data_IF_542996612754
#
_entry.id   IF_542996612754
#
_cell.length_a   1.000
_cell.length_b   1.000
_cell.length_c   1.000
_cell.angle_alpha   90.00
_cell.angle_beta   90.00
_cell.angle_gamma   90.00
#
_symmetry.space_group_name_H-M   'P 1'
#
loop_
_entity.id
_entity.type
_entity.pdbx_description
1 polymer ?
#
# COMPACT_ATOMS: atom_id res chain seq x y z
N UNK A 1 9.47 3.81 37.82
CA UNK A 1 10.19 4.90 36.66
C UNK A 1 11.30 4.44 36.61
N UNK A 2 10.96 3.83 34.96
CA UNK A 2 12.32 3.96 34.33
C UNK A 2 11.74 4.28 32.42
N UNK A 3 12.29 5.72 32.55
CA UNK A 3 11.79 6.21 31.13
C UNK A 3 13.12 5.98 30.77
N UNK A 4 13.60 4.83 29.35
CA UNK A 4 14.77 4.79 29.02
C UNK A 4 14.68 5.01 27.38
N UNK A 5 14.69 6.20 27.13
CA UNK A 5 14.44 6.72 25.88
C UNK A 5 13.77 5.84 24.67
N UNK A 6 12.09 6.22 24.52
CA UNK A 6 11.81 6.40 23.21
C UNK A 6 12.10 6.68 22.17
N UNK A 7 11.80 5.78 21.07
CA UNK A 7 12.48 6.20 19.39
C UNK A 7 11.27 7.87 19.09
N UNK A 8 12.23 8.79 18.62
CA UNK A 8 11.10 9.94 18.24
C UNK A 8 10.83 10.23 17.13
N UNK A 9 9.76 10.55 16.72
CA UNK A 9 9.88 10.99 15.31
C UNK A 9 10.35 11.33 14.60
N UNK A 10 11.00 12.43 14.90
CA UNK A 10 12.16 13.20 14.11
C UNK A 10 13.31 12.17 13.99
N UNK A 11 14.48 11.47 14.57
CA UNK A 11 14.85 10.66 14.74
C UNK A 11 14.58 9.73 13.34
N UNK A 12 13.33 8.90 13.85
CA UNK A 12 12.60 7.83 12.52
C UNK A 12 12.79 8.53 11.31
N UNK A 13 12.55 9.90 11.27
CA UNK A 13 12.31 10.23 9.92
C UNK A 13 13.77 11.12 9.17
N UNK A 14 14.72 10.55 9.86
CA UNK A 14 15.76 10.97 9.31
C UNK A 14 16.96 9.93 9.24
N UNK A 15 16.48 8.69 9.33
CA UNK A 15 17.10 7.22 9.44
C UNK A 15 17.47 7.07 8.08
N UNK A 16 19.00 6.62 8.21
CA UNK A 16 20.12 6.36 7.17
C UNK A 16 19.04 4.96 6.51
N UNK A 17 20.22 4.44 5.37
CA UNK A 17 19.80 3.68 4.35
C UNK A 17 20.28 2.27 5.32
N UNK A 18 19.78 1.38 5.80
CA UNK A 18 20.22 -0.24 6.52
C UNK A 18 18.68 -0.93 6.43
N UNK A 19 19.09 -1.94 6.01
CA UNK A 19 17.67 -3.42 6.35
C UNK A 19 17.07 -3.07 7.57
N UNK A 20 17.62 -3.29 8.32
CA UNK A 20 17.31 -2.73 9.72
C UNK A 20 15.96 -1.37 10.24
N UNK A 21 16.81 -0.30 9.65
CA UNK A 21 15.67 0.46 9.61
C UNK A 21 14.71 0.67 8.41
N UNK A 22 15.07 -0.40 7.35
CA UNK A 22 13.78 -0.48 5.90
C UNK A 22 12.72 -1.63 7.01
N UNK A 23 13.29 -2.45 7.96
CA UNK A 23 12.06 -3.41 8.68
C UNK A 23 11.33 -2.79 9.37
N UNK A 24 11.41 -1.37 10.00
CA UNK A 24 11.24 -0.67 11.35
C UNK A 24 9.94 0.04 10.10
N UNK A 25 10.45 0.81 9.23
CA UNK A 25 9.43 1.36 8.34
C UNK A 25 8.46 0.77 7.80
N UNK A 26 8.68 -0.44 7.43
CA UNK A 26 7.56 -1.41 7.09
C UNK A 26 6.37 -1.43 7.81
N UNK A 27 7.58 -1.88 9.23
CA UNK A 27 6.73 -2.72 10.21
C UNK A 27 5.44 -1.30 10.70
N UNK A 28 5.94 0.30 11.32
CA UNK A 28 5.25 0.80 11.50
C UNK A 28 4.28 1.44 10.87
N UNK A 29 4.85 1.03 9.14
CA UNK A 29 3.47 1.46 8.29
C UNK A 29 1.80 0.95 8.47
N UNK A 30 2.13 -0.78 8.54
CA UNK A 30 1.02 -1.51 8.74
C UNK A 30 0.64 -2.17 10.42
N UNK A 31 1.39 -1.95 10.91
CA UNK A 31 1.09 -1.92 12.62
C UNK A 31 0.50 -0.49 13.99
N UNK A 32 0.89 0.85 13.28
CA UNK A 32 0.75 1.34 13.95
C UNK A 32 -0.78 1.33 14.49
N UNK A 33 -0.71 2.07 15.82
CA UNK A 33 -1.80 1.65 16.64
C UNK A 33 -2.70 3.11 16.90
N UNK A 34 -3.04 3.48 17.82
CA UNK A 34 -3.50 4.58 18.70
C UNK A 34 -2.97 5.63 18.80
N UNK A 35 -3.02 6.93 18.67
CA UNK A 35 -2.26 8.02 19.22
C UNK A 35 -3.02 8.03 20.81
N UNK A 36 -1.57 7.90 21.84
CA UNK A 36 -1.79 8.08 23.53
C UNK A 36 -1.31 9.13 23.94
N UNK A 37 -1.77 9.39 24.96
CA UNK A 37 -1.17 11.04 25.59
C UNK A 37 -0.95 10.48 26.96
N UNK A 38 0.38 10.56 27.17
CA UNK A 38 0.58 10.09 28.65
C UNK A 38 1.83 11.33 28.92
N UNK A 39 1.07 11.69 29.99
CA UNK A 39 2.36 12.71 31.06
C UNK A 39 2.50 13.87 30.01
N UNK A 40 1.22 14.81 29.42
CA UNK A 40 1.30 15.77 28.58
C UNK A 40 2.46 15.67 27.35
N UNK A 41 2.49 14.12 27.08
CA UNK A 41 3.57 13.87 25.83
C UNK A 41 2.41 12.88 25.24
N UNK A 42 2.76 13.33 23.42
CA UNK A 42 1.93 12.88 22.61
C UNK A 42 2.78 11.52 21.98
N UNK A 43 1.96 10.31 22.04
CA UNK A 43 2.55 9.43 21.68
C UNK A 43 1.80 8.51 20.64
N UNK A 44 2.50 7.49 19.54
CA UNK A 44 2.05 6.56 18.70
C UNK A 44 2.17 5.12 19.41
N UNK A 45 1.03 4.69 19.55
CA UNK A 45 1.02 3.50 20.39
C UNK A 45 1.25 2.22 19.25
N UNK A 46 1.76 1.28 19.04
CA UNK A 46 1.57 0.13 18.54
C UNK A 46 1.63 -0.81 18.91
N UNK A 47 0.28 -1.64 18.55
CA UNK A 47 -0.25 -2.54 19.48
C UNK A 47 -0.12 -3.70 18.46
N UNK A 48 -0.02 -5.06 18.81
CA UNK A 48 0.07 -6.23 18.28
C UNK A 48 -0.63 -7.56 19.04
N UNK A 49 -1.59 -7.65 18.79
CA UNK A 49 -2.47 -9.07 19.39
C UNK A 49 -2.61 -10.27 18.01
N UNK A 50 -2.26 -11.31 18.95
CA UNK A 50 -2.34 -12.54 18.34
C UNK A 50 -3.30 -13.48 19.41
N UNK A 51 -4.27 -14.44 18.95
CA UNK A 51 -5.20 -15.11 19.77
C UNK A 51 -4.69 -16.77 19.56
N UNK A 52 -5.28 -17.44 20.23
CA UNK A 52 -4.84 -18.59 20.29
C UNK A 52 -5.92 -19.38 18.80
N UNK A 53 -5.55 -19.97 18.26
CA UNK A 53 -5.86 -20.97 16.81
C UNK A 53 -6.74 -21.81 17.94
N UNK A 54 -8.14 -22.33 17.01
CA UNK A 54 -9.28 -22.87 17.73
C UNK A 54 -8.59 -24.37 17.65
N UNK A 55 -7.68 -25.03 16.72
CA UNK A 55 -7.22 -26.17 16.99
C UNK A 55 -6.22 -25.97 17.66
N UNK A 56 -6.01 -26.69 19.23
CA UNK A 56 -5.66 -26.86 20.21
C UNK A 56 -4.27 -27.75 19.98
N UNK A 57 -3.22 -27.37 19.08
CA UNK A 57 -2.45 -28.84 18.78
C UNK A 57 -1.19 -27.99 19.44
N UNK A 58 -1.08 -26.50 19.12
CA UNK A 58 -0.13 -25.52 19.73
C UNK A 58 -0.56 -24.45 20.96
N UNK A 59 -0.17 -24.32 21.68
CA UNK A 59 -1.04 -23.47 23.00
C UNK A 59 -0.48 -22.38 23.01
N UNK A 60 -0.75 -21.43 23.02
CA UNK A 60 0.05 -20.00 23.30
C UNK A 60 0.10 -20.19 24.79
N UNK A 61 1.60 -20.06 25.30
CA UNK A 61 2.08 -19.87 26.39
C UNK A 61 2.65 -18.42 26.57
N UNK A 62 2.67 -18.21 28.53
CA UNK A 62 3.85 -17.26 28.19
C UNK A 62 5.26 -17.11 27.87
N UNK A 63 6.07 -18.23 27.67
CA UNK A 63 7.34 -18.35 27.36
C UNK A 63 7.25 -17.81 26.09
N UNK A 64 6.27 -18.23 24.88
CA UNK A 64 5.96 -18.09 23.43
C UNK A 64 6.01 -16.30 23.82
N UNK A 65 5.17 -16.07 24.49
CA UNK A 65 5.26 -14.63 24.50
C UNK A 65 6.18 -13.86 24.53
N UNK A 66 7.02 -14.14 25.35
CA UNK A 66 8.56 -13.65 25.88
C UNK A 66 9.32 -13.82 25.08
N UNK A 67 9.38 -14.73 24.33
CA UNK A 67 10.61 -14.79 23.34
C UNK A 67 10.23 -14.08 21.90
N UNK A 68 8.34 -13.92 22.11
CA UNK A 68 7.97 -12.87 20.73
C UNK A 68 8.52 -11.75 20.57
N UNK A 69 8.16 -11.68 22.40
CA UNK A 69 8.78 -9.90 22.57
C UNK A 69 9.86 -9.45 22.30
N UNK A 70 10.74 -10.25 22.42
CA UNK A 70 12.37 -10.42 22.70
C UNK A 70 12.84 -10.22 20.71
N UNK A 71 11.76 -10.84 20.19
CA UNK A 71 11.87 -11.31 18.34
C UNK A 71 11.63 -9.83 17.94
N UNK A 72 10.62 -9.41 18.48
CA UNK A 72 9.77 -7.89 18.14
C UNK A 72 10.73 -6.84 18.43
N UNK A 73 11.46 -7.18 19.70
CA UNK A 73 12.65 -5.97 19.69
C UNK A 73 13.43 -5.63 18.57
N UNK A 74 14.36 -7.07 18.80
CA UNK A 74 15.09 -7.92 17.54
C UNK A 74 15.28 -7.34 16.37
N UNK A 75 13.77 -7.48 15.86
CA UNK A 75 13.34 -7.12 14.56
C UNK A 75 13.45 -5.81 14.17
N UNK A 76 12.66 -4.86 15.08
CA UNK A 76 12.41 -3.10 14.83
C UNK A 76 13.46 -2.35 15.59
N UNK A 77 14.10 -3.06 16.24
CA UNK A 77 14.93 -2.09 17.36
C UNK A 77 14.05 -0.76 18.47
N UNK A 78 13.20 -1.47 18.37
CA UNK A 78 12.00 -1.11 19.37
C UNK A 78 12.13 -1.59 20.75
N UNK A 79 11.33 -0.97 21.41
CA UNK A 79 10.95 -1.39 23.03
C UNK A 79 9.91 -1.94 22.91
N UNK A 80 9.23 -3.23 23.40
CA UNK A 80 8.39 -4.05 23.66
C UNK A 80 8.36 -4.27 24.78
N UNK A 81 6.90 -4.06 25.43
CA UNK A 81 6.16 -4.45 26.75
C UNK A 81 5.00 -5.61 25.94
N UNK A 82 4.88 -6.37 27.14
CA UNK A 82 3.72 -7.36 26.71
C UNK A 82 2.36 -7.64 27.84
N UNK A 83 1.30 -7.27 27.89
CA UNK A 83 0.45 -7.87 28.60
C UNK A 83 -0.46 -8.98 28.58
N UNK A 84 -0.27 -10.37 28.66
CA UNK A 84 -0.54 -11.94 28.65
C UNK A 84 -0.17 -11.81 26.69
N UNK A 85 -1.15 -11.95 26.12
CA UNK A 85 -0.33 -11.95 24.57
C UNK A 85 -0.64 -10.76 23.92
N UNK A 86 -1.08 -9.73 24.43
CA UNK A 86 -0.20 -8.07 23.76
C UNK A 86 0.30 -7.65 24.01
N UNK A 87 1.27 -7.27 23.00
CA UNK A 87 2.84 -6.56 22.94
C UNK A 87 2.55 -4.72 22.20
N UNK A 88 2.70 -3.84 23.31
CA UNK A 88 3.10 -2.81 22.70
C UNK A 88 4.28 -2.05 22.93
N UNK A 89 4.55 -1.21 21.61
CA UNK A 89 5.12 -0.28 21.92
C UNK A 89 4.79 1.37 21.59
N UNK A 90 5.82 2.28 21.96
CA UNK A 90 5.14 3.53 22.19
C UNK A 90 6.78 4.64 21.27
N UNK A 91 5.99 5.31 20.30
CA UNK A 91 6.97 6.48 19.46
C UNK A 91 6.47 7.61 20.14
N UNK A 92 7.66 8.01 20.47
CA UNK A 92 7.42 9.97 21.16
C UNK A 92 6.74 10.96 19.91
N UNK A 93 5.79 10.99 19.87
CA UNK A 93 5.41 12.52 18.39
C UNK A 93 5.85 13.93 19.11
N UNK A 94 7.06 14.11 19.27
CA UNK A 94 8.13 15.39 19.98
C UNK A 94 7.66 16.43 18.53
N UNK A 95 7.63 16.18 17.35
CA UNK A 95 7.19 17.43 16.37
C UNK A 95 5.54 17.61 16.19
N UNK A 96 4.82 16.75 17.05
CA UNK A 96 3.34 17.12 17.01
C UNK A 96 2.62 16.95 15.66
N UNK A 97 3.05 16.16 14.55
CA UNK A 97 2.06 15.82 13.66
C UNK A 97 0.81 14.60 13.85
N UNK A 98 -0.01 15.01 12.57
CA UNK A 98 -1.16 13.68 12.87
C UNK A 98 -0.72 12.36 12.39
N UNK A 99 -1.47 11.75 12.37
CA UNK A 99 -0.85 10.18 12.42
C UNK A 99 -1.24 9.89 10.61
N UNK A 100 -1.56 10.80 10.09
CA UNK A 100 -1.84 10.38 8.52
C UNK A 100 -0.76 11.05 7.54
N UNK A 101 -0.38 12.10 8.13
CA UNK A 101 1.29 12.66 7.75
C UNK A 101 1.96 11.69 8.48
N UNK A 102 2.33 11.41 9.34
CA UNK A 102 2.91 10.46 9.81
C UNK A 102 3.19 8.97 8.85
N UNK A 103 1.96 8.48 8.27
CA UNK A 103 2.41 7.50 7.87
C UNK A 103 2.20 7.91 6.33
N UNK A 104 1.94 8.75 5.75
CA UNK A 104 2.66 9.52 4.71
C UNK A 104 3.97 9.35 4.21
N UNK A 105 4.81 10.09 5.42
CA UNK A 105 6.05 9.83 5.84
C UNK A 105 6.66 9.32 5.52
N UNK A 106 6.62 8.20 6.40
CA UNK A 106 7.05 6.55 6.18
C UNK A 106 6.96 5.85 4.91
N UNK A 107 5.64 6.27 4.45
CA UNK A 107 5.49 5.66 2.93
C UNK A 107 6.77 6.63 2.05
N UNK A 108 6.91 7.48 1.88
CA UNK A 108 7.58 8.51 1.54
C UNK A 108 9.23 8.35 1.72
N UNK A 109 9.35 7.80 2.71
CA UNK A 109 10.96 7.22 3.05
C UNK A 109 10.87 6.14 2.31
N UNK A 110 10.01 4.88 2.68
CA UNK A 110 10.11 3.72 1.90
C UNK A 110 9.99 3.34 0.55
N UNK A 111 9.55 4.45 -0.44
CA UNK A 111 9.96 4.48 -2.09
C UNK A 111 11.50 5.34 -2.21
N UNK A 112 11.30 6.54 -1.13
CA UNK A 112 12.84 6.54 -1.29
C UNK A 112 14.04 5.92 -1.77
N UNK A 113 13.82 4.69 -0.62
CA UNK A 113 14.72 3.91 -0.67
C UNK A 113 14.68 2.75 -1.75
N UNK A 114 13.39 2.57 -1.86
CA UNK A 114 13.34 1.85 -3.27
C UNK A 114 13.92 2.88 -4.93
N UNK A 115 14.05 4.15 -4.23
CA UNK A 115 14.13 4.26 -5.55
C UNK A 115 16.02 4.63 -5.76
N UNK A 116 16.59 4.71 -4.62
CA UNK A 116 18.12 4.37 -4.53
C UNK A 116 18.55 3.42 -5.31
N UNK A 117 19.89 3.37 -6.05
CA UNK A 117 20.38 2.36 -6.54
C UNK A 117 20.75 1.24 -5.84
N UNK A 118 20.92 0.38 -6.53
CA UNK A 118 21.07 -1.57 -5.32
C UNK A 118 20.26 -1.41 -4.38
N UNK A 119 18.71 -1.03 -4.97
CA UNK A 119 17.94 -1.92 -3.83
C UNK A 119 17.09 -3.30 -4.09
N UNK A 120 17.60 -4.45 -3.22
CA UNK A 120 17.04 -5.63 -3.38
C UNK A 120 15.97 -5.76 -3.80
N UNK A 121 15.00 -5.82 -4.75
CA UNK A 121 13.41 -6.42 -4.80
C UNK A 121 13.06 -7.06 -3.81
N UNK A 122 13.96 -8.08 -3.58
CA UNK A 122 13.74 -9.13 -2.81
C UNK A 122 13.30 -9.34 -0.37
N UNK A 123 14.22 -7.69 -0.75
CA UNK A 123 14.20 -7.38 0.61
C UNK A 123 13.19 -6.66 0.71
N UNK A 124 12.83 -5.98 -0.40
CA UNK A 124 11.52 -4.98 -0.19
C UNK A 124 10.48 -5.68 -0.19
N UNK A 125 10.20 -6.90 -0.49
CA UNK A 125 9.15 -7.42 -0.71
C UNK A 125 8.97 -8.58 0.61
N UNK A 126 10.44 -9.36 0.87
CA UNK A 126 10.22 -9.54 2.36
C UNK A 126 9.73 -8.87 3.50
N UNK A 127 10.28 -7.56 3.23
CA UNK A 127 10.03 -6.58 4.79
C UNK A 127 8.32 -6.16 4.35
N UNK A 128 7.77 -6.06 3.16
CA UNK A 128 6.55 -5.97 3.01
C UNK A 128 5.97 -6.80 3.83
N UNK A 129 5.84 -7.86 3.50
CA UNK A 129 4.91 -9.40 3.69
C UNK A 129 5.18 -9.97 4.55
N UNK A 130 6.78 -9.61 5.61
CA UNK A 130 6.31 -9.80 6.81
C UNK A 130 6.01 -8.67 8.20
N UNK A 131 6.15 -7.82 8.09
CA UNK A 131 5.63 -6.39 8.24
C UNK A 131 3.96 -6.60 8.44
N UNK A 132 3.53 -6.82 7.10
CA UNK A 132 1.88 -6.77 6.76
C UNK A 132 2.10 -8.12 7.64
N UNK A 133 1.68 -9.15 7.70
CA UNK A 133 1.55 -10.66 8.19
C UNK A 133 1.77 -11.25 9.41
N UNK A 134 3.27 -10.78 9.69
CA UNK A 134 3.76 -11.73 10.52
C UNK A 134 3.27 -11.59 12.03
N UNK A 135 3.32 -9.85 12.26
CA UNK A 135 2.52 -9.59 13.77
C UNK A 135 1.27 -9.64 13.64
N UNK A 136 0.20 -9.01 12.78
CA UNK A 136 -0.97 -9.20 13.31
C UNK A 136 -1.97 -9.78 12.23
N UNK A 137 -1.44 -10.14 11.54
CA UNK A 137 -2.06 -11.68 10.66
C UNK A 137 -2.62 -12.66 11.28
N UNK A 138 -4.01 -13.18 10.58
CA UNK A 138 -4.25 -14.68 11.82
C UNK A 138 -4.38 -15.69 10.75
N UNK A 139 -3.90 -16.44 11.10
CA UNK A 139 -3.65 -18.01 9.81
C UNK A 139 -5.05 -18.60 10.09
N UNK A 140 -5.72 -19.44 8.83
CA UNK A 140 -6.34 -20.16 8.32
C UNK A 140 -6.01 -21.27 7.60
N UNK A 141 -5.27 -22.26 8.46
CA UNK A 141 -5.12 -23.37 7.97
C UNK A 141 -5.49 -24.54 7.42
N UNK A 142 -7.16 -24.72 7.51
CA UNK A 142 -8.34 -25.31 6.65
C UNK A 142 -8.51 -24.76 5.00
N UNK A 143 -8.43 -23.09 5.25
CA UNK A 143 -8.87 -22.30 4.02
C UNK A 143 -7.26 -22.05 3.30
N UNK A 144 -6.28 -22.58 3.65
CA UNK A 144 -4.99 -22.22 3.35
C UNK A 144 -4.40 -21.22 3.29
N UNK A 145 -4.99 -20.18 3.59
CA UNK A 145 -4.62 -18.61 3.86
C UNK A 145 -4.48 -17.64 5.01
N UNK A 146 -3.55 -16.91 4.55
CA UNK A 146 -3.30 -15.76 5.76
C UNK A 146 -3.77 -14.39 5.62
N UNK A 147 -4.68 -14.23 6.88
CA UNK A 147 -5.46 -13.14 6.20
C UNK A 147 -5.17 -11.86 7.16
N UNK A 148 -4.78 -10.62 6.91
CA UNK A 148 -5.04 -9.33 7.81
C UNK A 148 -5.97 -8.46 7.82
N UNK A 149 -6.50 -8.00 9.04
CA UNK A 149 -7.64 -6.81 8.74
C UNK A 149 -6.50 -5.49 8.72
N UNK A 150 -7.38 -4.29 8.28
CA UNK A 150 -6.97 -2.83 7.91
C UNK A 150 -7.61 -2.75 9.40
N UNK A 151 -6.71 -1.38 9.73
CA UNK A 151 -7.45 -0.84 10.76
C UNK A 151 -8.25 0.28 9.96
N UNK A 152 -9.37 0.32 10.88
CA UNK A 152 -10.22 1.38 10.47
C UNK A 152 -9.68 3.25 10.18
N UNK A 153 -9.13 3.01 11.33
CA UNK A 153 -8.30 4.44 11.72
C UNK A 153 -7.46 4.55 9.92
N UNK A 154 -7.06 3.80 9.63
CA UNK A 154 -5.93 3.85 8.36
C UNK A 154 -6.80 3.70 6.93
N UNK A 155 -8.35 4.00 7.33
CA UNK A 155 -9.01 3.98 5.88
C UNK A 155 -8.92 5.23 5.55
N UNK A 156 -8.05 5.78 5.05
CA UNK A 156 -8.26 7.28 4.88
C UNK A 156 -7.67 7.01 2.74
N UNK A 157 -8.47 8.40 2.17
CA UNK A 157 -7.94 8.01 0.00
C UNK A 157 -6.09 7.86 0.33
N UNK A 158 -5.53 8.46 1.33
CA UNK A 158 -4.62 8.55 1.31
C UNK A 158 -3.51 7.12 1.50
N UNK A 159 -4.09 6.68 2.78
CA UNK A 159 -3.08 5.84 3.24
C UNK A 159 -3.62 4.42 2.14
N UNK A 160 -4.87 4.12 1.65
CA UNK A 160 -5.33 3.36 0.82
C UNK A 160 -4.30 3.27 -0.48
N UNK A 161 -4.42 4.40 -1.26
CA UNK A 161 -3.79 4.74 -2.04
C UNK A 161 -2.03 5.12 -2.26
N UNK A 162 -1.50 4.64 -0.87
CA UNK A 162 -0.09 4.43 -0.15
C UNK A 162 0.16 3.17 -0.47
N UNK A 163 -1.07 1.71 0.16
CA UNK A 163 -0.39 0.64 0.88
C UNK A 163 -0.65 0.41 -0.52
N UNK A 164 -2.08 0.90 -1.99
CA UNK A 164 -2.06 -0.29 -3.10
C UNK A 164 -0.46 0.38 -3.98
N UNK A 165 -0.02 1.25 -3.88
CA UNK A 165 1.37 1.58 -4.65
C UNK A 165 2.22 0.41 -4.01
N UNK A 166 2.31 0.24 -2.43
CA UNK A 166 3.31 -0.56 -2.34
C UNK A 166 3.08 -2.17 -2.57
N UNK A 167 1.84 -2.48 -2.47
CA UNK A 167 1.13 -3.78 -2.84
C UNK A 167 1.37 -4.16 -4.68
N UNK A 168 1.40 -3.37 -5.42
CA UNK A 168 1.36 -3.26 -6.58
C UNK A 168 2.88 -3.16 -7.26
N UNK A 169 3.65 -2.81 -6.38
CA UNK A 169 5.09 -2.26 -6.58
C UNK A 169 5.54 -3.46 -5.83
N UNK A 170 5.52 -4.40 -5.07
CA UNK A 170 6.14 -4.82 -3.95
C UNK A 170 5.79 -6.32 -3.83
N UNK A 171 3.92 -6.09 -4.15
CA UNK A 171 3.67 -7.43 -3.61
C UNK A 171 3.83 -8.83 -4.84
N UNK A 172 3.87 -9.81 -4.70
CA UNK A 172 3.69 -10.73 -5.58
C UNK A 172 1.85 -10.72 -5.47
N UNK A 173 1.19 -9.89 -6.36
CA UNK A 173 -0.32 -9.75 -6.78
C UNK A 173 -0.90 -11.41 -6.88
N UNK A 174 -0.42 -12.23 -7.25
CA UNK A 174 -0.90 -13.41 -7.45
C UNK A 174 -1.36 -14.32 -6.72
N UNK A 175 -0.30 -14.38 -5.67
CA UNK A 175 -0.91 -14.54 -4.08
C UNK A 175 -1.34 -13.81 -3.34
N UNK A 176 -2.15 -12.54 -3.49
CA UNK A 176 -2.94 -11.67 -2.82
C UNK A 176 -4.49 -11.76 -3.30
N UNK A 177 -5.26 -11.34 -2.30
CA UNK A 177 -6.48 -11.23 -2.37
C UNK A 177 -6.90 -10.22 -1.51
N UNK A 178 -8.04 -9.77 -1.67
CA UNK A 178 -8.69 -8.75 -1.07
C UNK A 178 -10.12 -9.36 -0.25
N UNK A 179 -10.52 -8.94 0.55
CA UNK A 179 -11.72 -9.64 1.71
C UNK A 179 -12.93 -7.96 1.57
N UNK A 180 -13.62 -7.31 1.28
CA UNK A 180 -14.41 -6.53 1.61
C UNK A 180 -15.28 -7.18 2.68
N UNK A 181 -14.89 -6.52 3.82
CA UNK A 181 -15.99 -7.27 4.90
C UNK A 181 -17.16 -5.78 5.11
N UNK A 182 -16.70 -4.60 4.58
CA UNK A 182 -17.67 -3.90 4.60
C UNK A 182 -19.12 -4.40 3.93
N UNK A 183 -18.96 -5.33 2.91
CA UNK A 183 -19.91 -5.50 1.76
C UNK A 183 -20.54 -6.66 2.51
N UNK A 184 -20.22 -7.22 4.16
CA UNK A 184 -20.99 -8.87 4.49
C UNK A 184 -21.89 -8.25 5.42
N UNK A 185 -23.06 -9.08 5.33
CA UNK A 185 -24.58 -8.55 6.47
C UNK A 185 -24.05 -8.25 7.88
N UNK A 186 -22.91 -8.72 8.66
CA UNK A 186 -22.39 -8.85 9.49
C UNK A 186 -21.64 -7.59 9.98
N UNK A 187 -21.31 -7.09 8.42
CA UNK A 187 -20.74 -5.34 8.53
C UNK A 187 -21.96 -4.25 8.86
N UNK A 188 -23.28 -4.70 8.13
CA UNK A 188 -24.09 -4.03 7.81
C UNK A 188 -25.28 -3.96 8.92
N UNK A 189 -26.02 -5.22 9.14
CA UNK A 189 -26.06 -5.52 11.08
C UNK A 189 -25.36 -4.58 11.95
N UNK A 190 -24.29 -4.07 11.86
CA UNK A 190 -23.96 -3.66 13.04
C UNK A 190 -23.15 -5.19 14.37
N UNK A 191 -23.29 -6.25 14.11
CA UNK A 191 -23.31 -7.38 14.58
C UNK A 191 -21.68 -7.37 14.57
N UNK A 192 -20.65 -7.08 13.71
CA UNK A 192 -19.66 -7.10 13.50
C UNK A 192 -18.76 -6.22 12.54
N UNK A 193 -18.14 -4.87 12.74
CA UNK A 193 -17.57 -4.04 11.61
C UNK A 193 -16.38 -4.42 12.12
N UNK A 194 -15.79 -5.32 10.84
CA UNK A 194 -14.98 -5.54 10.41
C UNK A 194 -14.30 -5.06 9.20
N UNK A 195 -13.24 -4.56 8.68
CA UNK A 195 -12.57 -3.68 7.46
C UNK A 195 -11.97 -4.44 6.49
N UNK A 196 -11.74 -4.30 5.87
CA UNK A 196 -10.84 -4.56 4.79
C UNK A 196 -10.12 -5.44 4.61
N UNK A 197 -10.16 -6.59 4.54
CA UNK A 197 -8.99 -7.80 4.53
C UNK A 197 -7.92 -8.13 3.45
N UNK A 198 -6.52 -7.94 3.84
CA UNK A 198 -6.14 -8.57 2.55
C UNK A 198 -5.48 -9.75 2.92
N UNK A 199 -5.72 -10.77 1.87
CA UNK A 199 -5.29 -12.46 2.18
C UNK A 199 -4.02 -12.22 1.32
N UNK A 200 -2.88 -13.56 2.00
CA UNK A 200 -2.29 -14.37 1.11
C UNK A 200 -3.13 -15.85 0.69
N UNK A 201 -3.61 -16.16 -0.46
CA UNK A 201 -4.21 -17.56 -1.04
C UNK A 201 -3.32 -18.53 -1.06
N UNK A 202 -2.27 -17.77 -0.69
CA UNK A 202 -0.60 -19.57 -1.18
C UNK A 202 -0.64 -19.61 0.35
N UNK A 203 -0.69 -19.88 1.43
CA UNK A 203 0.35 -20.15 2.58
C UNK A 203 1.68 -21.05 2.13
N UNK A 204 1.69 -21.90 1.64
CA UNK A 204 2.99 -22.83 1.22
C UNK A 204 4.47 -21.90 0.24
N UNK A 205 3.49 -20.98 -0.38
CA UNK A 205 4.59 -19.95 -1.51
C UNK A 205 5.14 -19.05 0.06
N UNK A 206 4.38 -18.52 0.99
CA UNK A 206 4.98 -17.81 1.84
C UNK A 206 5.78 -18.50 2.61
N UNK A 207 5.45 -19.49 3.45
CA UNK A 207 5.99 -20.14 3.89
C UNK A 207 7.61 -20.55 3.74
N UNK A 208 7.83 -21.33 2.40
CA UNK A 208 8.89 -21.43 1.71
C UNK A 208 9.96 -20.20 1.51
N UNK A 209 9.14 -19.22 1.14
CA UNK A 209 9.84 -17.55 1.10
C UNK A 209 10.44 -16.95 2.15
N UNK A 210 9.66 -17.31 3.34
CA UNK A 210 9.80 -16.37 4.59
C UNK A 210 9.89 -17.35 5.65
N UNK A 211 9.62 -18.34 5.76
CA UNK A 211 9.54 -19.41 7.11
C UNK A 211 10.88 -19.41 7.98
N UNK A 212 12.41 -18.57 7.52
CA UNK A 212 13.10 -19.09 8.52
C UNK A 212 13.02 -17.10 8.83
N UNK A 213 12.64 -16.43 8.18
CA UNK A 213 12.41 -15.10 9.04
C UNK A 213 11.16 -14.90 9.81
N UNK A 214 10.25 -15.66 9.61
CA UNK A 214 8.75 -15.47 10.36
C UNK A 214 9.60 -16.08 11.65
N UNK A 215 10.14 -17.72 11.89
CA UNK A 215 10.67 -17.76 13.28
C UNK A 215 11.56 -16.99 13.78
N UNK A 216 12.30 -15.89 13.21
CA UNK A 216 12.76 -14.99 14.19
C UNK A 216 11.96 -13.99 14.89
N UNK A 217 10.39 -13.99 14.68
CA UNK A 217 9.90 -12.71 14.53
C UNK A 217 8.41 -13.39 15.01
N UNK A 218 8.17 -14.21 14.94
CA UNK A 218 6.84 -14.81 15.88
C UNK A 218 7.25 -16.60 15.86
N UNK A 219 7.16 -17.34 17.04
CA UNK A 219 7.30 -18.38 17.14
C UNK A 219 6.49 -19.42 17.48
N UNK A 220 4.87 -18.66 17.90
CA UNK A 220 3.77 -18.87 17.48
C UNK A 220 3.16 -19.22 16.22
N UNK A 221 3.64 -18.38 15.42
CA UNK A 221 2.90 -18.44 13.88
C UNK A 221 3.63 -19.82 13.45
N UNK A 222 5.11 -19.31 13.27
CA UNK A 222 6.17 -20.78 12.48
C UNK A 222 5.37 -22.06 13.29
N UNK A 223 5.44 -22.36 14.41
CA UNK A 223 5.24 -23.70 14.89
C UNK A 223 3.89 -24.16 14.49
N UNK A 224 2.78 -23.07 14.57
CA UNK A 224 1.14 -23.17 13.66
C UNK A 224 1.66 -23.62 11.92
N UNK A 225 2.62 -23.17 11.58
CA UNK A 225 2.34 -23.61 10.24
C UNK A 225 3.47 -24.69 10.22
N UNK A 226 4.55 -24.76 10.43
CA UNK A 226 5.45 -25.99 10.74
C UNK A 226 4.44 -27.77 11.00
N UNK A 227 3.79 -27.44 12.08
CA UNK A 227 3.17 -28.43 12.16
C UNK A 227 2.06 -28.80 11.25
N UNK A 228 1.47 -28.03 10.55
CA UNK A 228 0.39 -28.54 9.14
C UNK A 228 1.26 -28.55 8.11
N UNK A 229 2.67 -28.30 7.89
CA UNK A 229 2.90 -28.52 6.53
C UNK A 229 2.95 -29.44 6.02
N UNK A 230 2.22 -30.72 6.37
CA UNK A 230 1.64 -31.70 5.53
C UNK A 230 0.56 -31.74 4.94
N UNK A 231 -0.54 -30.70 5.18
CA UNK A 231 -1.75 -30.44 4.93
C UNK A 231 -1.49 -29.24 3.71
N UNK A 232 -0.27 -28.76 3.45
CA UNK A 232 -0.23 -27.34 2.39
C UNK A 232 0.55 -28.44 1.17
N UNK A 233 1.32 -29.56 1.33
CA UNK A 233 2.13 -30.55 0.53
C UNK A 233 0.75 -30.87 -0.78
N UNK A 234 -0.51 -31.78 -0.06
CA UNK A 234 -0.64 -32.70 -0.71
C UNK A 234 -1.67 -32.04 -1.87
N UNK A 235 -1.88 -30.92 -2.10
CA UNK A 235 -2.17 -30.16 -3.06
C UNK A 235 -1.80 -29.93 -4.42
N UNK A 236 -0.58 -30.11 -4.68
CA UNK A 236 0.63 -29.85 -5.94
C UNK A 236 -0.03 -30.58 -6.92
N UNK A 237 -0.97 -31.94 -6.98
CA UNK A 237 -1.03 -32.07 -8.46
C UNK A 237 -2.42 -31.58 -9.08
N UNK A 238 -3.38 -30.75 -8.60
CA UNK A 238 -3.98 -30.19 -9.95
C UNK A 238 -4.79 -28.76 -9.60
N UNK A 239 -3.92 -28.02 -8.88
CA UNK A 239 -4.45 -26.25 -8.72
C UNK A 239 -3.42 -25.53 -9.36
N UNK A 240 -3.86 -26.01 -10.46
CA UNK A 240 -4.09 -24.43 -11.71
C UNK A 240 -3.93 -23.46 -10.48
N UNK A 241 -3.00 -22.53 -10.21
CA UNK A 241 -3.23 -21.49 -9.39
C UNK A 241 -4.19 -20.56 -10.00
N UNK A 242 -5.17 -20.56 -9.44
CA UNK A 242 -6.27 -19.78 -9.93
C UNK A 242 -5.75 -17.93 -9.84
N UNK A 243 -5.50 -17.58 -10.91
CA UNK A 243 -4.85 -15.93 -10.72
C UNK A 243 -5.70 -15.60 -10.18
N UNK A 244 -4.99 -15.07 -8.95
CA UNK A 244 -6.06 -13.40 -7.98
C UNK A 244 -6.88 -12.70 -9.12
N UNK A 245 -7.88 -12.27 -8.53
CA UNK A 245 -8.30 -11.28 -9.72
C UNK A 245 -8.26 -9.85 -8.16
N UNK A 246 -6.63 -10.01 -7.86
CA UNK A 246 -6.74 -8.90 -6.51
C UNK A 246 -6.07 -7.76 -7.08
N UNK A 247 -6.09 -7.05 -8.44
CA UNK A 247 -5.90 -6.08 -8.69
C UNK A 247 -7.39 -5.25 -9.29
N UNK A 248 -7.98 -6.16 -9.45
CA UNK A 248 -9.59 -5.91 -9.90
C UNK A 248 -10.42 -5.87 -8.72
N UNK A 249 -10.16 -6.78 -7.98
CA UNK A 249 -10.78 -6.57 -6.57
C UNK A 249 -10.03 -4.88 -5.69
N UNK A 250 -9.06 -4.31 -5.90
CA UNK A 250 -7.92 -3.70 -5.08
C UNK A 250 -8.67 -2.37 -6.20
N UNK A 251 -9.18 -2.32 -7.44
CA UNK A 251 -10.04 -1.17 -8.24
C UNK A 251 -11.43 -0.96 -7.73
N UNK A 252 -12.05 -1.93 -7.50
CA UNK A 252 -13.41 -2.06 -7.57
C UNK A 252 -13.74 -0.94 -6.08
N UNK A 253 -12.51 -1.87 -5.15
CA UNK A 253 -12.97 -1.61 -3.87
C UNK A 253 -12.50 0.22 -3.70
N UNK A 254 -11.70 0.70 -4.41
CA UNK A 254 -11.49 2.41 -4.62
C UNK A 254 -12.69 3.05 -4.74
N UNK A 255 -13.38 2.55 -5.98
CA UNK A 255 -14.35 3.09 -6.96
C UNK A 255 -15.78 2.70 -6.01
N UNK A 256 -16.19 2.04 -5.58
CA UNK A 256 -16.83 1.98 -5.30
C UNK A 256 -17.44 1.49 -3.73
N UNK A 257 -16.43 1.05 -2.96
CA UNK A 257 -16.33 0.74 -1.65
C UNK A 257 -15.92 1.79 -0.78
N UNK A 258 -14.88 2.12 -0.90
CA UNK A 258 -14.28 3.22 -0.14
C UNK A 258 -14.87 4.86 0.27
N UNK A 259 -14.95 5.28 -1.26
CA UNK A 259 -15.95 6.83 -0.86
C UNK A 259 -17.11 6.09 -0.40
N UNK A 260 -18.05 5.31 -0.74
CA UNK A 260 -19.22 4.76 0.18
C UNK A 260 -18.84 5.09 1.56
N UNK A 261 -17.73 4.00 2.32
CA UNK A 261 -17.79 3.97 3.60
C UNK A 261 -17.48 5.45 4.03
N UNK A 262 -16.64 6.30 3.37
CA UNK A 262 -16.52 7.70 3.81
C UNK A 262 -17.52 8.35 4.26
N UNK A 263 -18.95 8.37 3.06
CA UNK A 263 -20.13 9.10 3.04
C UNK A 263 -21.67 8.97 3.96
N UNK A 264 -21.04 7.36 4.19
CA UNK A 264 -21.53 6.27 4.82
C UNK A 264 -22.50 6.55 6.23
N UNK A 265 -21.26 7.16 6.89
CA UNK A 265 -21.21 7.66 8.28
C UNK A 265 -22.76 7.93 8.89
N UNK A 266 -23.09 9.39 8.23
CA UNK A 266 -24.20 9.80 8.69
C UNK A 266 -25.67 9.13 8.69
N UNK A 267 -26.05 7.73 7.55
CA UNK A 267 -26.60 7.14 6.67
C UNK A 267 -27.10 6.18 7.41
N UNK A 268 -28.37 5.99 7.56
CA UNK A 268 -30.13 5.18 8.57
C UNK A 268 -29.32 3.04 7.38
N UNK A 269 -29.99 2.66 8.70
CA UNK A 269 -29.32 1.22 8.04
C UNK A 269 -29.81 0.67 7.26
N UNK A 270 -31.68 1.36 6.45
CA UNK A 270 -32.15 0.95 5.56
C UNK A 270 -31.44 1.44 3.68
N UNK A 271 -30.95 2.58 4.20
CA UNK A 271 -30.24 3.08 3.16
C UNK A 271 -28.55 2.79 3.13
N UNK A 272 -28.24 2.23 4.13
CA UNK A 272 -26.72 1.60 3.78
C UNK A 272 -27.11 0.14 3.15
N UNK A 273 -27.89 -0.79 3.78
CA UNK A 273 -28.73 -1.89 2.81
C UNK A 273 -28.53 -1.87 0.92
N UNK A 274 -29.74 -0.88 1.19
CA UNK A 274 -29.71 -0.69 -0.45
C UNK A 274 -28.62 -0.56 -1.16
N UNK A 275 -27.94 0.55 -0.78
CA UNK A 275 -26.60 0.95 -1.27
C UNK A 275 -25.12 -0.14 -1.40
N UNK A 276 -25.40 -0.86 -0.24
CA UNK A 276 -24.72 -2.17 -0.20
C UNK A 276 -25.27 -3.01 -1.35
N UNK A 277 -26.62 -3.65 -1.37
CA UNK A 277 -26.96 -4.56 -2.10
C UNK A 277 -26.36 -3.85 -3.86
N UNK A 278 -26.99 -2.52 -4.16
CA UNK A 278 -26.03 -2.43 -5.43
C UNK A 278 -24.76 -2.34 -5.84
N UNK A 279 -23.77 -1.99 -5.16
CA UNK A 279 -22.41 -2.64 -5.15
C UNK A 279 -22.57 -3.96 -5.21
N UNK A 280 -22.80 -4.73 -4.26
CA UNK A 280 -22.78 -6.51 -4.59
C UNK A 280 -23.41 -6.79 -6.07
N UNK A 281 -24.12 -6.04 -6.52
CA UNK A 281 -24.66 -6.72 -7.50
C UNK A 281 -23.68 -6.03 -8.57
N UNK A 282 -23.24 -4.92 -8.83
CA UNK A 282 -22.31 -4.59 -9.40
C UNK A 282 -21.17 -5.40 -9.82
N UNK A 283 -20.79 -6.25 -7.98
CA UNK A 283 -19.64 -6.61 -8.12
C UNK A 283 -19.89 -8.28 -8.96
N UNK A 284 -21.02 -8.84 -8.87
CA UNK A 284 -21.53 -10.26 -9.24
C UNK A 284 -21.81 -10.30 -10.45
N UNK A 285 -22.20 -8.98 -11.03
CA UNK A 285 -22.51 -8.84 -13.02
C UNK A 285 -20.99 -8.68 -13.29
N UNK A 286 -20.61 -7.94 -12.69
CA UNK A 286 -19.55 -7.26 -13.63
C UNK A 286 -17.91 -8.36 -14.10
N UNK A 287 -18.47 -9.70 -13.68
CA UNK A 287 -17.73 -10.83 -13.83
C UNK A 287 -15.90 -10.56 -13.79
N UNK A 288 -15.14 -10.55 -12.89
CA UNK A 288 -14.27 -9.48 -12.70
C UNK A 288 -12.81 -10.15 -13.61
N UNK A 289 -12.94 -11.13 -14.14
CA UNK A 289 -11.74 -11.59 -15.30
C UNK A 289 -12.12 -10.86 -16.45
N UNK A 290 -11.53 -9.72 -16.17
CA UNK A 290 -11.16 -8.55 -17.50
C UNK A 290 -9.48 -8.90 -18.12
N UNK A 291 -8.95 -9.75 -16.81
CA UNK A 291 -7.74 -10.14 -17.12
C UNK A 291 -7.11 -10.91 -17.49
N UNK A 292 -7.57 -11.40 -19.03
CA UNK A 292 -6.86 -12.76 -19.17
C UNK A 292 -5.64 -12.97 -20.23
N UNK A 293 -5.42 -11.49 -20.45
CA UNK A 293 -4.33 -11.55 -21.18
C UNK A 293 -2.78 -10.52 -20.45
N UNK A 294 -2.54 -10.75 -19.62
CA UNK A 294 -1.13 -9.51 -19.31
C UNK A 294 0.43 -10.59 -19.42
N UNK A 295 1.26 -10.44 -20.57
CA UNK A 295 2.51 -10.65 -20.67
C UNK A 295 3.57 -9.72 -20.38
N UNK A 296 4.29 -9.73 -19.29
CA UNK A 296 5.35 -9.27 -18.66
C UNK A 296 4.61 -8.10 -17.94
N UNK A 297 6.15 -6.97 -16.87
CA UNK A 297 5.49 -6.97 -15.93
C UNK A 297 5.62 -5.18 -16.00
N UNK A 298 5.98 -4.65 -17.32
CA UNK A 298 6.03 -3.25 -17.95
C UNK A 298 4.44 -2.39 -18.05
N UNK A 299 3.86 -3.75 -18.90
CA UNK A 299 2.57 -3.16 -19.55
C UNK A 299 1.42 -3.01 -18.16
N UNK A 300 1.78 -4.12 -16.63
CA UNK A 300 1.33 -4.14 -16.02
C UNK A 300 1.11 -2.91 -15.20
N UNK A 301 2.46 -2.00 -14.73
CA UNK A 301 2.33 -0.62 -14.17
C UNK A 301 1.49 0.74 -15.20
N UNK A 302 1.71 0.32 -16.29
CA UNK A 302 0.78 1.54 -17.21
C UNK A 302 -0.33 1.26 -17.22
N UNK A 303 -1.23 -0.07 -17.63
CA UNK A 303 -2.44 -0.73 -17.42
C UNK A 303 -3.04 -0.33 -15.97
N UNK A 304 -2.47 -0.63 -14.57
CA UNK A 304 -2.71 -0.10 -13.54
C UNK A 304 -3.27 1.35 -13.03
N UNK A 305 -2.01 1.85 -13.64
CA UNK A 305 -2.47 3.49 -13.45
C UNK A 305 -3.16 3.89 -14.45
N UNK A 306 -3.63 3.49 -15.44
CA UNK A 306 -4.79 3.81 -16.58
C UNK A 306 -6.00 3.68 -15.74
N UNK A 307 -6.06 2.91 -15.00
CA UNK A 307 -7.32 2.81 -13.88
C UNK A 307 -7.61 3.29 -12.36
N UNK A 308 -5.75 3.39 -11.85
CA UNK A 308 -6.04 3.99 -10.72
C UNK A 308 -6.21 5.28 -10.85
N UNK A 309 -5.55 6.12 -11.58
CA UNK A 309 -5.21 7.64 -12.00
C UNK A 309 -7.14 8.05 -12.30
N UNK A 310 -7.10 9.06 -11.73
CA UNK A 310 -8.60 9.88 -12.20
C UNK A 310 -8.78 10.05 -13.71
N UNK A 311 -9.82 10.34 -14.36
CA UNK A 311 -9.92 9.33 -15.13
C UNK A 311 -10.51 11.22 -16.02
N UNK A 312 -8.97 12.36 -15.99
CA UNK A 312 -9.31 13.52 -16.57
C UNK A 312 -7.46 13.55 -16.90
N UNK A 313 -7.56 14.87 -18.00
CA UNK A 313 -5.97 15.02 -17.86
C UNK A 313 -5.62 16.13 -16.96
N UNK A 314 -4.25 15.78 -16.44
CA UNK A 314 -3.59 16.26 -15.60
C UNK A 314 -3.11 17.62 -15.50
N UNK A 315 -2.39 17.66 -17.27
CA UNK A 315 -2.04 18.79 -17.90
C UNK A 315 -2.95 20.32 -18.00
N UNK A 316 -4.09 20.17 -18.14
CA UNK A 316 -4.84 21.24 -18.41
C UNK A 316 -6.46 20.87 -17.94
N UNK A 317 -6.97 20.21 -17.19
CA UNK A 317 -8.37 19.83 -16.50
C UNK A 317 -8.63 21.14 -15.97
N UNK A 318 -8.40 22.50 -15.36
CA UNK A 318 -8.35 23.65 -15.31
C UNK A 318 -8.98 24.94 -16.50
N UNK A 319 -8.18 24.48 -17.74
CA UNK A 319 -8.55 25.62 -18.16
C UNK A 319 -9.04 24.66 -19.95
N UNK A 320 -8.86 23.59 -19.90
CA UNK A 320 -10.18 23.07 -21.34
C UNK A 320 -11.23 22.21 -20.66
N UNK A 321 -11.82 22.10 -21.15
CA UNK A 321 -12.88 20.66 -21.05
C UNK A 321 -12.58 19.43 -21.86
N UNK A 322 -12.93 18.04 -20.96
CA UNK A 322 -12.44 17.22 -21.72
C UNK A 322 -13.07 16.50 -22.89
N UNK A 323 -14.08 16.57 -23.47
CA UNK A 323 -14.52 16.67 -24.68
C UNK A 323 -14.01 17.05 -25.79
N UNK A 324 -13.76 18.13 -25.41
CA UNK A 324 -13.03 19.12 -27.04
C UNK A 324 -11.53 19.16 -27.55
N UNK A 325 -10.79 18.52 -26.73
CA UNK A 325 -9.57 17.49 -26.62
C UNK A 325 -9.24 16.10 -26.74
N UNK A 326 -10.05 15.98 -26.71
CA UNK A 326 -10.12 14.09 -26.72
C UNK A 326 -11.54 13.51 -27.52
N UNK A 327 -11.07 12.22 -28.04
CA UNK A 327 -12.20 11.46 -28.36
C UNK A 327 -12.85 9.98 -27.59
N UNK A 328 -13.84 9.92 -27.93
CA UNK A 328 -14.37 8.53 -27.59
C UNK A 328 -14.02 7.39 -27.87
N UNK A 329 -13.40 6.77 -27.36
CA UNK A 329 -12.99 5.21 -27.42
C UNK A 329 -14.09 4.43 -27.20
N UNK A 330 -14.25 3.51 -28.81
CA UNK A 330 -15.38 2.59 -28.96
C UNK A 330 -15.18 1.48 -28.53
N UNK A 331 -14.12 1.44 -27.67
CA UNK A 331 -14.05 0.07 -26.67
C UNK A 331 -14.56 0.22 -25.57
N UNK A 332 -14.32 1.53 -24.45
CA UNK A 332 -14.12 2.00 -23.58
C UNK A 332 -15.66 2.59 -22.92
N UNK A 333 -15.92 3.83 -24.22
CA UNK A 333 -17.33 4.15 -24.41
C UNK A 333 -16.56 5.56 -23.43
N UNK A 334 -15.32 6.06 -23.02
CA UNK A 334 -14.67 7.32 -22.58
C UNK A 334 -13.80 7.73 -23.44
N UNK A 335 -13.56 9.10 -23.05
CA UNK A 335 -12.12 10.27 -23.00
C UNK A 335 -11.41 9.59 -23.62
N UNK A 336 -10.42 9.54 -24.92
CA UNK A 336 -8.92 8.90 -24.88
C UNK A 336 -8.30 9.73 -24.01
N UNK A 337 -7.55 9.05 -23.06
CA UNK A 337 -6.56 9.59 -22.17
C UNK A 337 -5.15 9.06 -22.50
N UNK A 338 -4.11 9.35 -22.95
CA UNK A 338 -2.47 8.89 -22.88
C UNK A 338 -2.25 8.77 -21.10
N UNK A 339 -0.90 7.55 -20.93
CA UNK A 339 0.04 7.51 -20.07
C UNK A 339 0.51 8.03 -20.06
N UNK A 340 1.23 9.29 -19.22
CA UNK A 340 2.94 9.75 -19.49
C UNK A 340 3.25 9.41 -18.42
N UNK A 341 4.94 8.74 -18.80
CA UNK A 341 5.76 9.12 -17.34
C UNK A 341 6.72 10.78 -17.53
N UNK A 342 6.14 11.06 -16.33
CA UNK A 342 6.28 12.77 -15.93
C UNK A 342 8.14 12.69 -15.77
N UNK A 343 8.68 11.54 -15.61
CA UNK A 343 10.52 11.71 -16.11
C UNK A 343 10.01 10.51 -16.72
N UNK A 344 10.99 10.70 -18.00
CA UNK A 344 10.89 9.34 -19.28
C UNK A 344 11.92 8.09 -18.87
N UNK A 345 11.47 7.21 -19.47
CA UNK A 345 12.06 6.10 -19.10
C UNK A 345 14.07 6.44 -19.87
N UNK A 346 13.86 6.83 -20.92
CA UNK A 346 15.20 7.30 -21.58
C UNK A 346 16.49 8.03 -20.33
N UNK A 347 15.69 8.11 -19.13
CA UNK A 347 16.32 8.55 -17.86
C UNK A 347 16.57 8.17 -17.00
N UNK A 348 16.29 6.44 -17.14
CA UNK A 348 16.37 5.97 -15.85
C UNK A 348 17.67 5.77 -15.93
N UNK A 349 18.62 5.00 -16.79
CA UNK A 349 20.32 4.85 -16.80
C UNK A 349 20.83 6.67 -16.22
N UNK A 350 20.61 7.18 -16.56
CA UNK A 350 21.22 8.75 -16.82
C UNK A 350 20.62 9.25 -15.07
N UNK A 351 19.92 8.88 -14.25
CA UNK A 351 19.25 9.30 -13.08
C UNK A 351 19.24 7.94 -11.78
N UNK A 352 19.88 6.54 -12.42
CA UNK A 352 20.48 5.44 -11.62
C UNK A 352 18.63 5.24 -10.36
N UNK A 353 17.44 5.68 -11.52
CA UNK A 353 16.18 5.45 -10.39
C UNK A 353 15.39 4.76 -11.50
N UNK A 354 15.06 3.55 -10.57
CA UNK A 354 13.46 2.73 -11.56
C UNK A 354 12.36 4.16 -11.35
N UNK A 355 12.12 4.02 -12.23
CA UNK A 355 11.22 5.43 -13.40
C UNK A 355 9.65 5.15 -13.31
N UNK A 356 10.06 3.31 -14.15
CA UNK A 356 8.65 3.04 -13.98
C UNK A 356 7.84 2.35 -13.35
N UNK A 357 7.82 3.45 -12.37
CA UNK A 357 6.29 3.52 -11.03
C UNK A 357 5.41 4.44 -11.26
N UNK A 358 4.34 3.62 -10.54
CA UNK A 358 2.76 4.25 -10.50
C UNK A 358 2.85 5.81 -10.17
N UNK A 359 3.62 5.96 -9.29
CA UNK A 359 3.59 7.52 -8.82
C UNK A 359 4.88 8.89 -9.86
N UNK A 360 5.16 8.31 -11.08
CA UNK A 360 5.55 8.98 -12.09
C UNK A 360 4.80 8.83 -13.30
N UNK A 361 3.95 8.06 -12.89
CA UNK A 361 2.81 8.00 -14.36
C UNK A 361 1.60 8.81 -14.03
N UNK A 362 1.35 9.65 -15.41
CA UNK A 362 0.00 10.58 -15.06
C UNK A 362 -1.08 10.31 -16.34
N UNK A 363 -2.63 10.67 -16.28
CA UNK A 363 -2.99 10.56 -17.66
C UNK A 363 -3.17 12.18 -18.02
N UNK A 364 -2.89 12.69 -19.52
CA UNK A 364 -2.84 13.37 -20.72
C UNK A 364 -3.88 13.37 -21.77
N UNK A 365 -4.52 14.53 -22.04
CA UNK A 365 -5.07 14.30 -23.55
C UNK A 365 -4.03 14.17 -24.49
N UNK A 366 -4.29 13.77 -25.93
CA UNK A 366 -3.62 13.69 -26.82
C UNK A 366 -2.87 15.37 -27.42
N UNK A 367 -3.44 16.12 -26.98
CA UNK A 367 -2.86 17.42 -26.94
C UNK A 367 -1.71 18.01 -26.10
N UNK A 368 -1.79 17.76 -24.92
CA UNK A 368 -1.27 17.95 -24.15
C UNK A 368 0.19 17.01 -23.79
N UNK A 369 0.03 15.64 -24.19
CA UNK A 369 0.97 14.68 -24.54
C UNK A 369 1.80 14.95 -25.39
N UNK A 370 1.37 15.40 -26.73
CA UNK A 370 2.41 15.96 -27.84
C UNK A 370 2.89 17.42 -27.51
N UNK A 371 2.65 18.03 -26.86
CA UNK A 371 3.15 19.51 -26.19
C UNK A 371 4.15 19.20 -25.44
N UNK A 372 4.14 18.08 -24.71
CA UNK A 372 5.65 17.56 -23.71
C UNK A 372 6.55 16.71 -24.29
N UNK A 373 6.46 16.94 -25.36
CA UNK A 373 7.23 16.31 -26.52
C UNK A 373 8.67 17.34 -26.22
N UNK A 374 10.20 17.05 -26.32
CA UNK A 374 11.27 17.82 -26.23
C UNK A 374 11.08 18.66 -27.88
N UNK A 375 11.13 19.84 -27.64
CA UNK A 375 10.94 20.89 -28.61
C UNK A 375 9.34 21.11 -29.28
N UNK A 376 8.51 20.23 -28.83
CA UNK A 376 7.40 20.73 -29.67
C UNK A 376 6.03 21.31 -29.05
N UNK A 377 6.52 22.11 -28.46
CA UNK A 377 5.60 23.65 -27.81
C UNK A 377 6.73 24.90 -27.62
N UNK A 378 6.56 25.36 -26.98
CA UNK A 378 7.02 26.67 -26.41
C UNK A 378 6.98 26.34 -24.97
N UNK A 379 8.55 26.58 -24.69
CA UNK A 379 9.04 26.24 -23.22
C UNK A 379 8.30 26.59 -22.14
N UNK A 380 7.61 27.91 -22.64
CA UNK A 380 6.97 28.92 -21.48
C UNK A 380 5.79 27.56 -20.88
N UNK A 381 4.94 27.18 -22.19
CA UNK A 381 3.43 26.81 -22.24
C UNK A 381 3.80 25.13 -21.48
N UNK A 382 5.19 24.52 -21.97
CA UNK A 382 5.54 23.16 -21.27
C UNK A 382 5.62 23.45 -20.16
N UNK A 383 6.37 24.30 -19.98
CA UNK A 383 6.11 24.64 -17.99
C UNK A 383 4.95 24.90 -17.40
N UNK A 384 4.22 25.35 -18.19
CA UNK A 384 2.85 25.69 -17.34
C UNK A 384 1.89 24.63 -17.44
N UNK A 385 2.15 23.45 -18.81
CA UNK A 385 1.45 22.27 -18.42
C UNK A 385 2.28 21.38 -17.26
N UNK A 386 3.61 21.08 -17.51
CA UNK A 386 4.20 20.56 -16.03
C UNK A 386 3.61 21.25 -14.61
N UNK A 387 3.86 22.66 -14.62
CA UNK A 387 2.99 22.85 -12.98
C UNK A 387 1.91 22.70 -12.69
N UNK A 388 0.90 22.57 -13.95
CA UNK A 388 -0.46 22.04 -14.17
C UNK A 388 -0.51 20.31 -13.64
N UNK A 389 -0.02 19.71 -13.84
CA UNK A 389 0.69 18.45 -13.67
C UNK A 389 1.18 18.33 -12.17
N UNK A 390 2.24 18.88 -11.43
CA UNK A 390 2.44 19.17 -10.46
C UNK A 390 1.29 19.44 -9.28
N UNK A 391 0.28 20.06 -9.52
CA UNK A 391 -0.61 20.79 -8.80
C UNK A 391 -1.81 19.71 -9.01
N UNK A 392 -1.75 19.02 -10.00
CA UNK A 392 -3.31 18.18 -10.12
C UNK A 392 -2.60 16.72 -9.23
N UNK A 393 -1.75 16.49 -9.35
CA UNK A 393 -0.59 15.13 -9.09
C UNK A 393 -0.94 15.40 -7.61
N UNK A 394 -0.85 13.86 -7.02
CA UNK A 394 -0.74 13.21 -5.68
C UNK A 394 0.44 13.94 -5.17
N UNK A 395 0.48 13.95 -4.14
CA UNK A 395 1.95 14.28 -3.04
C UNK A 395 2.93 13.19 -3.19
N UNK A 396 2.85 12.08 -3.71
CA UNK A 396 3.97 11.01 -4.07
C UNK A 396 4.60 11.23 -5.32
N UNK A 397 3.58 11.99 -6.04
CA UNK A 397 4.97 12.69 -7.36
C UNK A 397 5.72 13.58 -6.64
N UNK A 398 5.41 14.10 -6.27
CA UNK A 398 6.04 15.84 -5.67
C UNK A 398 7.31 14.82 -4.74
N UNK A 399 6.88 14.32 -3.73
CA UNK A 399 8.23 13.17 -2.89
C UNK A 399 8.93 12.07 -4.06
N UNK A 400 8.68 11.81 -4.66
CA UNK A 400 9.88 10.82 -5.74
C UNK A 400 10.32 12.47 -6.45
N UNK A 401 9.76 13.23 -6.91
CA UNK A 401 10.44 14.53 -7.51
C UNK A 401 11.62 15.39 -6.99
N UNK A 402 11.25 14.86 -5.14
CA UNK A 402 12.22 15.81 -4.42
C UNK A 402 13.60 14.97 -3.77
N UNK A 403 13.45 13.79 -4.47
CA UNK A 403 14.88 12.84 -4.32
C UNK A 403 15.82 13.13 -5.80
N UNK A 404 15.40 13.62 -6.78
CA UNK A 404 16.48 14.36 -7.61
C UNK A 404 16.77 15.83 -7.52
N UNK A 405 15.78 16.90 -6.69
CA UNK A 405 15.94 18.30 -6.08
C UNK A 405 16.55 18.44 -5.17
N UNK A 406 17.66 19.36 -5.74
CA UNK A 406 18.42 20.24 -4.41
C UNK A 406 17.76 21.00 -3.15
N UNK A 407 16.90 21.71 -3.84
CA UNK A 407 15.71 22.86 -3.19
C UNK A 407 13.82 22.09 -2.72
N UNK A 408 14.19 21.13 -1.98
CA UNK A 408 13.16 20.29 -2.18
C UNK A 408 12.01 21.58 -1.71
N UNK A 409 11.60 22.60 -1.81
CA UNK A 409 10.48 23.35 -1.10
C UNK A 409 9.89 24.32 -2.72
N UNK A 410 11.31 24.27 -3.63
CA UNK A 410 11.01 24.94 -4.58
C UNK A 410 10.37 24.27 -5.70
N UNK A 411 9.52 24.41 -6.29
CA UNK A 411 8.28 23.84 -7.35
C UNK A 411 8.81 24.31 -8.60
N UNK A 412 9.73 25.44 -8.74
CA UNK A 412 9.92 26.02 -9.85
C UNK A 412 11.45 25.21 -10.59
N UNK A 413 12.20 24.66 -9.38
CA UNK A 413 13.15 23.80 -9.84
C UNK A 413 12.73 22.44 -10.07
N UNK A 414 11.66 21.64 -9.68
CA UNK A 414 11.32 20.77 -10.10
C UNK A 414 11.00 20.60 -11.72
N UNK A 415 10.02 21.96 -12.03
CA UNK A 415 9.64 22.37 -13.61
C UNK A 415 10.34 22.53 -13.90
N UNK A 416 11.77 22.75 -13.84
CA UNK A 416 13.11 23.06 -14.63
C UNK A 416 13.69 21.87 -14.70
N UNK A 417 13.99 21.13 -14.04
CA UNK A 417 13.97 19.69 -13.83
C UNK A 417 13.59 18.68 -14.60
N UNK A 418 12.42 18.71 -15.04
CA UNK A 418 11.31 17.69 -15.95
C UNK A 418 11.41 18.25 -16.73
N UNK A 419 11.64 19.50 -17.15
CA UNK A 419 11.56 20.10 -18.20
C UNK A 419 12.62 20.28 -19.08
N UNK A 420 14.11 20.51 -18.69
CA UNK A 420 15.22 19.84 -19.21
C UNK A 420 15.38 18.02 -19.45
N UNK A 421 14.61 17.41 -19.26
CA UNK A 421 15.16 16.17 -18.92
C UNK A 421 13.62 15.82 -19.99
N UNK A 422 12.38 16.30 -20.58
CA UNK A 422 11.82 15.60 -21.72
C UNK A 422 12.16 14.90 -22.86
N UNK A 423 11.94 13.83 -22.86
CA UNK A 423 11.96 13.01 -24.16
C UNK A 423 11.69 13.68 -25.70
#
# INVERSE_FOLDING_TARGET
MFYNKNMKISELLNLGFSEANLKLVFFIFFNLANKTQKEEKCYFQIEIQYKNLKNKNIVLDNDIAVTNNENFENYTGLKFEFEKYKHFSFIENDINISREYFLTKIYQIIMKWYYQEQSDEYIFQKCLFLALFAFRGSLDIPGKMWAVDIRKKDISINYIDNLYSLLLTFGEIEFLNLNFRELQPDYVTGKNKRNLQIRIINLQWFFEKFGNDLKKINVYKYLNFENNLFRFKQTETKQKIKRSNFVERLIFYKKHVLNWELKSQDWDESRKNNEINKIRKILFENNLNIYEKFYTRNQKVVEIARILLNHFCFGCKDEYPLENRSFIQPKTGKLYLEIHHVLPFSKQSDLKVNVDIIENLVKLCPVCHSALKKGRSNNNYQKKIIDSILKNSNKSLISFLNSFVENKESISEKIDFIHKNLA
#
